data_IF_074187619772
#
_entry.id   IF_074187619772
#
_cell.length_a   1.000
_cell.length_b   1.000
_cell.length_c   1.000
_cell.angle_alpha   90.00
_cell.angle_beta   90.00
_cell.angle_gamma   90.00
#
_symmetry.space_group_name_H-M   'P 1'
#
loop_
_entity.id
_entity.type
_entity.pdbx_description
1 polymer ?
#
# COMPACT_ATOMS: atom_id res chain seq x y z
N UNK A 1 13.48 11.30 4.52
CA UNK A 1 13.02 10.85 5.78
C UNK A 1 12.32 10.72 4.82
N UNK A 2 12.28 8.92 4.76
CA UNK A 2 10.57 8.31 4.42
C UNK A 2 9.32 8.61 5.23
N UNK A 3 8.30 9.15 4.21
CA UNK A 3 7.24 9.71 5.03
C UNK A 3 5.96 8.62 4.43
N UNK A 4 5.27 8.33 5.24
CA UNK A 4 4.08 7.04 5.39
C UNK A 4 2.72 8.64 4.46
N UNK A 5 3.29 9.03 4.71
CA UNK A 5 1.69 10.53 4.44
C UNK A 5 2.03 10.40 2.91
N UNK A 6 2.77 10.30 2.34
CA UNK A 6 3.29 10.57 0.57
C UNK A 6 2.30 9.68 -0.22
N UNK A 7 2.61 8.20 0.90
CA UNK A 7 2.09 6.90 0.21
C UNK A 7 0.44 6.99 0.41
N UNK A 8 0.11 7.47 1.32
CA UNK A 8 -1.58 7.70 2.20
C UNK A 8 -2.12 8.61 1.15
N UNK A 9 -1.04 9.67 0.62
CA UNK A 9 -1.66 11.15 -0.14
C UNK A 9 -2.01 9.97 -1.64
N UNK A 10 -0.83 9.11 -2.07
CA UNK A 10 -1.53 8.66 -3.06
C UNK A 10 -2.30 7.57 -3.61
N UNK A 11 -2.55 6.56 -2.72
CA UNK A 11 -3.32 5.62 -2.22
C UNK A 11 -5.16 6.53 -2.44
N UNK A 12 -5.01 7.61 -1.83
CA UNK A 12 -6.48 8.59 -1.74
C UNK A 12 -6.56 9.16 -2.71
N UNK A 13 -5.90 9.27 -3.75
CA UNK A 13 -5.99 10.02 -4.88
C UNK A 13 -6.28 8.76 -5.67
N UNK A 14 -5.47 7.37 -5.70
CA UNK A 14 -6.01 6.62 -5.95
C UNK A 14 -7.25 6.04 -6.18
N UNK A 15 -7.84 5.88 -5.01
CA UNK A 15 -9.43 4.96 -4.79
C UNK A 15 -10.33 6.98 -4.64
N UNK A 16 -10.13 7.92 -4.74
CA UNK A 16 -11.00 8.83 -5.41
C UNK A 16 -11.40 8.59 -6.76
N UNK A 17 -10.43 8.58 -7.78
CA UNK A 17 -10.33 8.34 -8.98
C UNK A 17 -10.67 7.07 -9.45
N UNK A 18 -10.60 5.83 -9.39
CA UNK A 18 -10.78 4.27 -9.64
C UNK A 18 -11.92 3.94 -9.00
N UNK A 19 -12.39 4.76 -7.75
CA UNK A 19 -13.17 4.17 -6.78
C UNK A 19 -13.44 1.97 -6.99
N UNK A 20 -11.94 1.55 -6.91
CA UNK A 20 -12.00 0.46 -6.75
C UNK A 20 -12.41 -0.64 -5.63
N UNK A 21 -13.25 -1.98 -6.21
CA UNK A 21 -13.83 -2.58 -5.27
C UNK A 21 -12.99 -4.02 -5.22
N UNK A 22 -12.73 -4.59 -4.11
CA UNK A 22 -11.89 -6.08 -3.43
C UNK A 22 -10.54 -6.06 -4.90
N UNK A 23 -10.10 -4.75 -4.52
CA UNK A 23 -8.54 -5.00 -4.90
C UNK A 23 -7.85 -5.05 -4.26
N UNK A 24 -6.08 -5.94 -4.15
CA UNK A 24 -5.18 -5.73 -3.46
C UNK A 24 -3.70 -4.86 -3.68
N UNK A 25 -3.12 -4.03 -3.01
CA UNK A 25 -2.24 -3.42 -3.16
C UNK A 25 -0.75 -4.00 -2.34
N UNK A 26 -0.36 -4.48 -3.71
CA UNK A 26 0.99 -5.44 -3.60
C UNK A 26 1.97 -4.04 -3.25
N UNK A 27 3.33 -4.30 -2.54
CA UNK A 27 4.30 -3.44 -2.07
C UNK A 27 5.60 -4.66 -1.41
N UNK A 28 6.74 -3.85 -1.79
CA UNK A 28 7.98 -4.38 -1.08
C UNK A 28 7.53 -4.12 0.80
N UNK A 29 8.36 -4.76 1.31
CA UNK A 29 8.27 -4.43 3.02
C UNK A 29 8.92 -3.00 3.88
N UNK A 30 8.65 -2.03 2.39
CA UNK A 30 9.45 -0.87 3.15
C UNK A 30 8.44 -0.39 4.73
N UNK A 31 9.34 0.75 5.00
CA UNK A 31 8.60 1.33 6.30
C UNK A 31 7.37 1.60 6.81
N UNK A 32 7.16 2.37 5.11
CA UNK A 32 5.98 2.77 5.08
C UNK A 32 4.67 1.98 4.47
N UNK A 33 4.98 1.09 3.94
CA UNK A 33 3.60 -0.08 4.01
C UNK A 33 3.60 -1.28 4.88
N UNK A 34 4.48 -1.04 5.27
CA UNK A 34 4.72 -1.72 6.88
C UNK A 34 3.87 -1.32 8.25
N UNK A 35 3.76 0.30 7.64
CA UNK A 35 3.18 1.61 9.46
C UNK A 35 1.50 0.92 9.08
N UNK A 36 1.28 0.83 10.22
CA UNK A 36 -0.04 1.29 11.72
C UNK A 36 -0.91 1.73 10.35
N UNK A 37 -0.13 3.29 10.60
CA UNK A 37 -1.39 3.92 8.89
C UNK A 37 -1.87 3.36 8.23
N UNK A 38 -1.05 2.98 7.18
CA UNK A 38 -1.19 2.58 6.32
C UNK A 38 -2.68 1.48 5.78
N UNK A 39 -1.80 0.28 6.81
CA UNK A 39 -2.93 -0.92 7.30
C UNK A 39 -4.34 -0.29 7.59
N UNK A 40 -4.24 0.88 8.45
CA UNK A 40 -5.45 1.46 8.88
C UNK A 40 -6.37 1.79 7.63
N UNK A 41 -5.67 2.46 6.54
CA UNK A 41 -6.37 3.28 5.70
C UNK A 41 -6.49 2.09 4.80
N UNK A 42 -5.72 1.08 4.62
CA UNK A 42 -6.10 0.08 3.37
C UNK A 42 -7.26 -0.72 4.03
N UNK A 43 -7.82 -0.86 4.92
CA UNK A 43 -8.75 -1.52 6.00
C UNK A 43 -9.91 -0.94 5.62
N UNK A 44 -9.90 0.81 5.78
CA UNK A 44 -10.89 1.66 5.46
C UNK A 44 -11.46 1.67 4.17
N UNK A 45 -10.96 1.49 3.22
CA UNK A 45 -10.67 1.68 1.51
C UNK A 45 -11.27 0.40 1.16
N UNK A 46 -11.16 -0.74 1.71
CA UNK A 46 -11.68 -2.50 1.23
C UNK A 46 -10.58 -2.73 0.42
N UNK A 47 -9.23 -2.03 0.66
CA UNK A 47 -8.43 -2.59 -0.27
C UNK A 47 -7.44 -3.81 0.75
N UNK A 48 -7.19 -5.06 0.29
CA UNK A 48 -6.13 -5.88 1.13
C UNK A 48 -4.50 -5.27 0.46
N UNK A 49 -4.25 -5.07 1.66
CA UNK A 49 -2.31 -5.46 1.62
C UNK A 49 -1.89 -6.37 1.55
N UNK A 50 -0.60 -6.39 0.35
CA UNK A 50 0.03 -8.00 0.32
C UNK A 50 1.67 -7.39 0.06
N UNK A 51 2.35 -8.25 0.68
CA UNK A 51 3.82 -7.73 0.35
C UNK A 51 4.49 -8.94 -0.17
N UNK A 52 5.58 -8.55 -0.56
CA UNK A 52 6.72 -9.31 -1.26
C UNK A 52 7.30 -10.27 -0.02
N UNK A 53 8.33 -11.60 -0.36
CA UNK A 53 9.52 -12.06 0.90
C UNK A 53 10.30 -10.89 1.21
N UNK A 54 11.09 -10.87 2.47
CA UNK A 54 11.91 -9.89 3.01
C UNK A 54 13.12 -10.54 2.15
N UNK A 55 13.83 -9.08 1.85
CA UNK A 55 15.00 -9.21 0.92
C UNK A 55 14.63 -9.45 -0.24
N UNK A 56 13.34 -10.17 -0.83
CA UNK A 56 13.52 -10.36 -2.75
C UNK A 56 12.82 -8.51 -2.74
N UNK A 57 13.36 -8.10 -3.90
CA UNK A 57 13.05 -7.06 -4.47
C UNK A 57 12.45 -7.55 -5.46
N UNK A 58 12.74 -8.42 -6.11
CA UNK A 58 12.41 -8.97 -7.10
C UNK A 58 10.67 -9.23 -7.31
N UNK A 59 10.71 -9.99 -6.03
CA UNK A 59 8.92 -10.03 -6.13
C UNK A 59 7.90 -8.46 -6.50
N UNK A 60 8.44 -7.18 -6.31
CA UNK A 60 8.02 -6.17 -6.48
C UNK A 60 7.84 -5.93 -7.93
N UNK A 61 8.36 -6.46 -8.91
CA UNK A 61 8.43 -5.75 -10.06
C UNK A 61 7.95 -6.67 -11.30
N UNK A 62 7.32 -7.68 -10.82
CA UNK A 62 7.34 -8.92 -11.47
C UNK A 62 4.99 -8.91 -11.80
#
# INVERSE_FOLDING_TARGET
HLRTELVLGAMNMAVWQRRPERVIHHSDQGTQYTSIAFGLRCKEVGVRPSMGSVGDCYDNAL
#
